data_IF_496035022814
#
_entry.id   IF_496035022814
#
_cell.length_a   1.000
_cell.length_b   1.000
_cell.length_c   1.000
_cell.angle_alpha   90.00
_cell.angle_beta   90.00
_cell.angle_gamma   90.00
#
_symmetry.space_group_name_H-M   'P 1'
#
loop_
_entity.id
_entity.type
_entity.pdbx_description
1 polymer ?
#
# COMPACT_ATOMS: atom_id res chain seq x y z
N UNK A 1 -19.89 -24.08 17.53
CA UNK A 1 -21.77 -24.33 17.58
C UNK A 1 -22.60 -23.14 17.00
N UNK A 2 -22.68 -22.30 18.52
CA UNK A 2 -23.50 -21.37 18.23
C UNK A 2 -23.01 -19.68 17.45
N UNK A 3 -21.72 -19.45 16.82
CA UNK A 3 -21.60 -18.84 15.99
C UNK A 3 -21.28 -19.49 14.81
N UNK A 4 -21.63 -20.82 14.18
CA UNK A 4 -22.33 -21.06 12.86
C UNK A 4 -23.48 -20.97 12.74
N UNK A 5 -24.61 -21.20 13.36
CA UNK A 5 -25.90 -21.13 13.66
C UNK A 5 -26.66 -19.40 13.85
N UNK A 6 -25.81 -18.42 14.02
CA UNK A 6 -25.79 -17.05 14.06
C UNK A 6 -25.52 -16.59 12.71
N UNK A 7 -24.34 -16.90 12.27
CA UNK A 7 -24.07 -16.67 10.47
C UNK A 7 -25.03 -17.49 9.90
N UNK A 8 -25.85 -18.12 9.84
CA UNK A 8 -26.16 -19.32 8.80
C UNK A 8 -27.97 -17.89 9.23
N UNK A 9 -28.31 -17.74 10.18
CA UNK A 9 -29.31 -16.76 10.17
C UNK A 9 -29.24 -15.50 9.73
N UNK A 10 -28.18 -14.85 9.82
CA UNK A 10 -27.59 -13.64 9.36
C UNK A 10 -27.67 -13.90 8.29
N UNK A 11 -26.99 -14.72 7.42
CA UNK A 11 -26.88 -14.55 6.06
C UNK A 11 -28.42 -14.65 5.82
N UNK A 12 -29.46 -16.15 5.67
CA UNK A 12 -30.61 -16.35 5.25
C UNK A 12 -31.35 -14.64 5.62
N UNK A 13 -31.37 -13.80 6.44
CA UNK A 13 -31.91 -12.88 6.40
C UNK A 13 -31.52 -11.61 5.80
N UNK A 14 -30.20 -11.50 5.12
CA UNK A 14 -29.54 -10.89 4.49
C UNK A 14 -29.97 -11.02 3.09
N UNK A 15 -30.10 -12.06 2.72
CA UNK A 15 -30.59 -12.86 1.41
C UNK A 15 -32.40 -12.83 1.30
N UNK A 16 -33.08 -12.72 2.34
CA UNK A 16 -34.11 -12.84 2.09
C UNK A 16 -34.35 -10.83 2.04
N UNK A 17 -33.97 -10.44 2.86
CA UNK A 17 -34.09 -8.21 2.81
C UNK A 17 -33.36 -8.12 1.50
N UNK A 18 -32.37 -8.60 0.98
CA UNK A 18 -31.73 -8.37 -0.48
C UNK A 18 -32.87 -8.60 -1.59
N UNK A 19 -33.60 -10.12 -1.52
CA UNK A 19 -34.82 -10.49 -2.24
C UNK A 19 -36.00 -9.29 -2.12
N UNK A 20 -36.24 -9.11 -0.67
CA UNK A 20 -37.31 -7.97 -0.67
C UNK A 20 -37.00 -6.81 -1.41
N UNK A 21 -35.78 -6.48 -1.03
CA UNK A 21 -35.98 -4.98 -1.96
C UNK A 21 -35.52 -5.15 -3.36
N UNK A 22 -35.50 -6.12 -3.67
CA UNK A 22 -35.16 -6.04 -5.92
C UNK A 22 -36.83 -6.65 -5.94
N UNK A 23 -37.65 -6.96 -5.11
CA UNK A 23 -39.14 -7.18 -5.63
C UNK A 23 -39.67 -6.07 -5.17
N UNK A 24 -39.52 -5.03 -4.47
CA UNK A 24 -40.34 -3.74 -4.44
C UNK A 24 -39.49 -2.10 -5.29
N UNK A 25 -38.43 -2.35 -5.84
CA UNK A 25 -37.93 -2.44 -6.67
C UNK A 25 -37.95 -2.23 -8.40
N UNK A 26 -38.54 -3.36 -8.06
CA UNK A 26 -39.47 -4.04 -9.63
C UNK A 26 -40.82 -3.47 -9.71
N UNK A 27 -41.18 -3.36 -8.10
CA UNK A 27 -42.50 -2.95 -8.42
C UNK A 27 -42.69 -1.23 -8.48
N UNK A 28 -41.72 -1.12 -8.18
CA UNK A 28 -41.85 0.83 -7.94
C UNK A 28 -41.57 0.83 -9.77
N UNK A 29 -40.60 0.47 -10.40
CA UNK A 29 -40.17 0.40 -11.54
C UNK A 29 -41.51 0.26 -12.10
N UNK A 30 -42.13 -0.76 -12.27
CA UNK A 30 -43.79 -1.13 -13.13
C UNK A 30 -45.13 -0.30 -13.03
N UNK A 31 -44.78 0.15 -11.77
CA UNK A 31 -45.96 1.58 -11.01
C UNK A 31 -45.23 2.22 -11.98
N UNK A 32 -44.20 2.90 -11.98
CA UNK A 32 -43.78 4.28 -12.67
C UNK A 32 -44.20 4.08 -14.23
N UNK A 33 -43.00 2.80 -14.49
CA UNK A 33 -44.26 2.73 -15.94
C UNK A 33 -45.54 2.60 -16.63
N UNK A 34 -46.35 1.95 -16.11
CA UNK A 34 -47.56 2.00 -16.11
C UNK A 34 -47.68 4.15 -15.74
N UNK A 35 -47.68 4.35 -15.04
CA UNK A 35 -47.65 5.95 -14.82
C UNK A 35 -47.31 7.00 -16.23
N UNK A 36 -46.35 6.55 -16.74
CA UNK A 36 -45.58 7.33 -17.71
C UNK A 36 -46.53 6.66 -18.90
N UNK A 37 -47.01 5.41 -19.06
CA UNK A 37 -47.92 5.11 -20.41
C UNK A 37 -49.46 5.30 -20.59
N UNK A 38 -49.65 6.00 -19.13
CA UNK A 38 -51.12 7.05 -18.92
C UNK A 38 -50.73 8.50 -19.24
N UNK A 39 -49.75 8.81 -19.10
CA UNK A 39 -49.11 10.31 -19.21
C UNK A 39 -49.65 11.13 -17.93
N UNK A 40 -49.45 10.30 -16.90
CA UNK A 40 -49.49 10.92 -15.83
C UNK A 40 -48.18 10.98 -14.69
N UNK A 41 -47.46 11.95 -15.38
CA UNK A 41 -45.78 12.41 -14.92
C UNK A 41 -46.47 13.79 -14.02
N UNK A 42 -47.16 14.13 -14.18
CA UNK A 42 -47.43 15.26 -12.87
C UNK A 42 -48.63 15.17 -11.96
N UNK A 43 -48.59 13.18 -11.60
CA UNK A 43 -49.35 13.28 -10.60
C UNK A 43 -48.44 13.31 -9.25
N UNK A 44 -49.23 13.63 -8.51
CA UNK A 44 -48.66 13.11 -6.88
C UNK A 44 -48.27 12.05 -6.38
N UNK A 45 -48.84 11.00 -7.32
CA UNK A 45 -48.51 9.81 -7.13
C UNK A 45 -47.09 9.04 -7.78
N UNK A 46 -47.05 9.77 -8.86
CA UNK A 46 -45.65 9.39 -9.80
C UNK A 46 -44.54 10.03 -9.33
N UNK A 47 -44.67 11.22 -8.36
CA UNK A 47 -43.78 12.18 -7.56
C UNK A 47 -43.04 10.95 -6.83
N UNK A 48 -44.41 10.87 -5.86
CA UNK A 48 -44.00 10.32 -4.56
C UNK A 48 -43.40 8.48 -4.25
N UNK A 49 -43.85 7.66 -5.79
CA UNK A 49 -43.17 6.55 -6.23
C UNK A 49 -42.01 6.83 -7.14
N UNK A 50 -41.40 8.05 -7.80
CA UNK A 50 -40.07 8.20 -8.31
C UNK A 50 -39.25 8.45 -6.62
N UNK A 51 -39.02 9.37 -5.58
CA UNK A 51 -38.38 9.22 -4.44
C UNK A 51 -38.50 8.58 -3.73
N UNK A 52 -39.65 7.56 -3.63
CA UNK A 52 -39.26 6.42 -3.01
C UNK A 52 -38.50 5.10 -3.87
N UNK A 53 -38.64 5.00 -5.38
CA UNK A 53 -37.29 4.05 -5.89
C UNK A 53 -36.14 5.07 -5.83
N UNK A 54 -35.72 6.53 -5.87
CA UNK A 54 -34.76 7.06 -5.60
C UNK A 54 -33.98 6.72 -4.04
N UNK A 55 -34.68 6.47 -3.35
CA UNK A 55 -34.25 6.42 -1.80
C UNK A 55 -33.86 4.99 -2.11
N UNK A 56 -34.15 3.64 -2.35
CA UNK A 56 -34.14 2.64 -2.63
C UNK A 56 -32.75 2.28 -3.00
N UNK A 57 -32.49 2.86 -4.77
CA UNK A 57 -31.42 3.22 -5.24
C UNK A 57 -30.24 4.10 -4.48
N UNK A 58 -30.18 5.45 -3.88
CA UNK A 58 -29.34 5.57 -2.70
C UNK A 58 -28.90 4.55 -2.11
N UNK A 59 -29.73 3.75 -1.18
CA UNK A 59 -28.92 3.11 -0.48
C UNK A 59 -28.44 1.72 -0.96
N UNK A 60 -28.44 1.50 -1.99
CA UNK A 60 -27.93 0.09 -3.14
C UNK A 60 -26.49 1.08 -3.44
N UNK A 61 -26.64 2.43 -4.19
CA UNK A 61 -25.67 2.91 -4.17
C UNK A 61 -24.12 3.02 -3.30
N UNK A 62 -24.77 3.40 -1.85
CA UNK A 62 -24.29 3.35 -0.50
C UNK A 62 -23.28 2.09 -0.29
N UNK A 63 -24.52 1.17 -0.68
CA UNK A 63 -23.12 -0.40 -0.72
C UNK A 63 -22.38 -0.75 -1.59
N UNK A 64 -22.65 -0.18 -2.82
CA UNK A 64 -21.66 -0.08 -4.02
C UNK A 64 -20.34 0.63 -3.49
N UNK A 65 -20.25 1.76 -3.02
CA UNK A 65 -19.85 2.93 -3.01
C UNK A 65 -18.76 1.75 -1.79
N UNK A 66 -19.10 1.64 -0.74
CA UNK A 66 -18.20 0.79 0.33
C UNK A 66 -17.78 -0.27 0.00
N UNK A 67 -18.09 -1.14 -1.07
CA UNK A 67 -17.45 -2.14 -1.55
C UNK A 67 -16.93 -2.30 -3.05
N UNK A 68 -16.85 -1.22 -3.47
CA UNK A 68 -15.97 -0.52 -4.55
C UNK A 68 -14.85 0.25 -3.86
N UNK A 69 -14.79 0.01 -2.72
CA UNK A 69 -13.89 1.69 -1.56
C UNK A 69 -13.61 3.28 -2.67
N UNK A 70 -14.95 2.99 -3.43
CA UNK A 70 -15.08 4.66 -4.31
C UNK A 70 -14.95 5.52 -3.09
N UNK A 71 -15.65 5.72 -2.19
CA UNK A 71 -16.01 6.27 -0.97
C UNK A 71 -14.15 6.56 -0.76
N UNK A 72 -13.53 5.80 -0.57
CA UNK A 72 -11.92 6.12 0.03
C UNK A 72 -11.27 6.70 -1.25
N UNK A 73 -11.84 6.46 -2.48
CA UNK A 73 -11.11 6.99 -3.96
C UNK A 73 -11.25 8.90 -3.83
N UNK A 74 -12.91 8.66 -3.46
CA UNK A 74 -13.10 10.20 -3.75
C UNK A 74 -12.75 11.14 -2.60
N UNK A 75 -12.81 10.40 -1.37
CA UNK A 75 -12.21 10.99 -0.23
C UNK A 75 -11.03 11.27 -0.14
N UNK A 76 -10.36 10.76 -0.66
CA UNK A 76 -8.77 10.48 -0.62
C UNK A 76 -8.09 12.04 -1.83
N UNK A 77 -8.88 12.74 -2.42
CA UNK A 77 -8.50 14.11 -2.95
C UNK A 77 -8.41 14.90 -1.99
N UNK A 78 -9.00 15.15 -0.52
CA UNK A 78 -8.68 15.45 0.51
C UNK A 78 -7.88 14.60 1.55
N UNK A 79 -6.79 15.15 1.88
CA UNK A 79 -5.89 14.70 3.07
C UNK A 79 -6.55 14.70 3.93
N UNK A 80 -6.69 13.48 4.45
CA UNK A 80 -7.63 13.78 6.25
C UNK A 80 -6.56 14.83 7.31
N UNK A 81 -7.22 15.09 8.03
CA UNK A 81 -6.57 15.51 8.84
C UNK A 81 -5.33 14.45 9.66
N UNK A 82 -5.75 13.51 10.24
CA UNK A 82 -4.76 12.54 9.94
C UNK A 82 -3.74 12.46 9.59
N UNK A 83 -3.83 11.68 8.25
CA UNK A 83 -2.81 12.24 7.22
C UNK A 83 -1.48 13.43 7.51
N UNK A 84 -2.27 14.62 7.96
CA UNK A 84 -1.42 15.97 7.51
C UNK A 84 -1.10 16.23 8.87
N UNK A 85 -1.68 15.72 10.46
CA UNK A 85 -0.99 15.56 11.49
C UNK A 85 -0.09 14.46 11.43
N UNK A 86 0.25 13.17 10.89
CA UNK A 86 1.30 12.48 10.58
C UNK A 86 1.97 12.90 10.15
N UNK A 87 2.34 13.74 8.48
CA UNK A 87 3.43 14.42 7.73
C UNK A 87 4.09 15.32 8.88
N UNK A 88 3.23 16.47 9.79
CA UNK A 88 4.11 17.14 10.78
C UNK A 88 4.41 16.37 11.87
N UNK A 89 4.23 15.24 12.59
CA UNK A 89 4.79 14.19 12.89
C UNK A 89 6.10 13.81 12.41
N UNK A 90 6.13 13.35 11.19
CA UNK A 90 7.17 12.93 10.35
C UNK A 90 8.60 14.06 9.97
N UNK A 91 7.67 14.97 9.96
CA UNK A 91 8.86 16.07 9.58
C UNK A 91 9.10 16.56 10.78
N UNK A 92 9.05 16.84 12.07
CA UNK A 92 9.66 17.30 13.05
C UNK A 92 10.72 16.12 13.26
N UNK A 93 10.00 14.39 13.46
CA UNK A 93 10.63 13.97 13.51
C UNK A 93 11.69 12.69 12.42
N UNK A 94 12.03 13.44 11.19
CA UNK A 94 13.04 13.44 10.96
C UNK A 94 13.88 14.41 10.67
N UNK A 95 13.81 15.70 10.86
CA UNK A 95 14.89 16.80 11.30
C UNK A 95 15.64 16.39 12.53
N UNK A 96 16.96 16.72 12.25
CA UNK A 96 17.79 16.35 13.53
C UNK A 96 17.83 17.66 14.13
N UNK A 97 17.50 17.54 15.87
CA UNK A 97 16.85 18.89 16.47
C UNK A 97 18.54 18.84 17.17
N UNK A 98 19.10 17.50 17.34
CA UNK A 98 20.14 17.99 18.22
C UNK A 98 21.53 16.95 17.82
N UNK A 99 22.68 17.25 18.23
CA UNK A 99 23.70 16.13 18.04
C UNK A 99 24.45 15.88 19.23
N UNK A 100 25.06 14.98 19.63
CA UNK A 100 26.28 14.81 21.07
C UNK A 100 27.32 13.94 20.25
N UNK A 101 28.59 15.30 20.84
CA UNK A 101 29.70 14.99 20.26
C UNK A 101 30.30 13.77 20.94
N UNK A 102 31.34 13.10 20.72
CA UNK A 102 32.42 12.52 21.51
C UNK A 102 32.52 12.88 22.67
N UNK A 103 32.94 14.06 22.81
CA UNK A 103 32.97 14.33 24.40
C UNK A 103 32.23 14.97 25.19
N UNK A 104 30.96 14.80 24.81
CA UNK A 104 29.53 14.84 25.33
C UNK A 104 29.27 16.16 25.12
N UNK A 105 29.63 16.58 24.27
CA UNK A 105 28.62 18.30 24.30
C UNK A 105 27.73 18.30 23.40
N UNK A 106 26.55 18.93 23.67
CA UNK A 106 25.35 18.74 22.69
C UNK A 106 25.35 19.98 21.89
N UNK A 107 25.41 19.47 20.94
CA UNK A 107 24.85 20.77 19.46
C UNK A 107 23.93 20.70 19.30
N UNK A 108 23.25 22.20 19.21
CA UNK A 108 21.78 22.76 18.64
C UNK A 108 21.53 23.07 17.04
N UNK A 109 22.69 23.62 16.87
CA UNK A 109 22.76 24.99 15.31
C UNK A 109 23.02 23.77 14.49
N UNK A 110 22.21 23.97 13.66
CA UNK A 110 22.29 23.26 12.50
C UNK A 110 23.25 23.27 11.38
N UNK A 111 24.30 24.48 11.73
CA UNK A 111 24.96 24.93 10.88
C UNK A 111 26.41 23.91 11.08
N UNK A 112 26.14 23.78 13.09
CA UNK A 112 27.29 23.21 13.16
C UNK A 112 27.43 21.67 13.53
N UNK A 113 25.82 20.97 13.35
CA UNK A 113 25.87 20.02 13.68
C UNK A 113 26.12 19.24 11.68
N UNK A 114 25.35 20.00 10.76
CA UNK A 114 26.62 19.36 9.52
C UNK A 114 27.64 19.56 9.59
N UNK A 115 28.12 20.36 10.01
CA UNK A 115 29.73 20.78 10.12
C UNK A 115 30.37 19.40 11.09
N UNK A 116 29.63 18.83 12.08
CA UNK A 116 30.50 17.76 12.45
C UNK A 116 30.18 16.68 11.77
N UNK A 117 28.89 16.44 11.73
CA UNK A 117 29.09 14.65 10.81
C UNK A 117 29.33 14.79 9.47
N UNK A 118 30.06 16.11 8.52
CA UNK A 118 30.48 16.10 7.38
C UNK A 118 32.24 15.56 8.22
N UNK A 119 32.58 16.25 9.32
CA UNK A 119 33.83 15.62 9.92
C UNK A 119 33.75 14.42 10.03
N UNK A 120 32.87 13.94 10.70
CA UNK A 120 32.95 12.34 10.91
C UNK A 120 33.09 11.34 9.51
N UNK A 121 32.36 11.80 8.62
CA UNK A 121 32.24 11.40 7.95
C UNK A 121 33.69 10.97 6.73
N UNK A 122 34.20 12.37 6.42
CA UNK A 122 35.19 12.70 6.06
C UNK A 122 36.60 11.93 7.09
N UNK A 123 36.89 12.23 8.15
CA UNK A 123 37.75 11.09 9.04
C UNK A 123 37.65 9.44 8.93
N UNK A 124 36.39 8.61 8.97
CA UNK A 124 36.03 7.56 8.68
C UNK A 124 36.60 7.20 7.28
N UNK A 125 36.06 8.14 6.45
CA UNK A 125 36.78 7.90 4.56
C UNK A 125 37.81 8.50 4.34
N UNK A 126 38.51 8.72 5.32
CA UNK A 126 39.68 9.61 5.09
C UNK A 126 41.09 8.19 4.47
N UNK A 127 41.61 8.15 3.33
CA UNK A 127 42.34 6.88 2.71
C UNK A 127 43.60 6.74 4.29
N UNK A 128 43.58 5.59 4.71
CA UNK A 128 44.24 5.20 5.69
C UNK A 128 45.19 3.78 4.81
N UNK A 129 45.49 4.03 3.79
CA UNK A 129 46.12 3.16 2.68
C UNK A 129 47.17 2.91 3.34
N UNK A 130 48.14 3.95 4.12
CA UNK A 130 49.53 4.22 4.76
C UNK A 130 49.46 3.37 6.08
N UNK A 131 48.50 2.89 6.57
CA UNK A 131 47.92 2.26 8.03
C UNK A 131 47.56 0.79 7.44
N UNK A 132 47.06 0.44 6.26
CA UNK A 132 46.72 -1.15 6.05
C UNK A 132 48.44 -1.75 5.54
N UNK A 133 48.90 -2.87 6.41
CA UNK A 133 49.84 -3.33 5.99
C UNK A 133 49.18 -4.33 4.98
N UNK A 134 50.09 -4.30 4.57
CA UNK A 134 49.82 -5.04 2.90
C UNK A 134 49.98 -6.47 3.45
N UNK A 135 49.01 -7.40 2.91
CA UNK A 135 48.36 -8.97 3.55
C UNK A 135 48.58 -9.56 2.57
N UNK A 136 49.59 -10.70 2.50
CA UNK A 136 49.85 -11.25 1.84
C UNK A 136 48.84 -12.51 1.69
N UNK A 137 47.58 -12.54 0.69
CA UNK A 137 46.35 -13.30 0.63
C UNK A 137 46.99 -14.84 0.52
N UNK A 138 48.06 -14.72 -0.21
CA UNK A 138 48.22 -16.54 -0.25
C UNK A 138 48.43 -16.85 0.96
N UNK A 139 49.61 -16.81 1.75
CA UNK A 139 49.59 -16.74 2.76
C UNK A 139 48.80 -16.66 4.36
N UNK A 140 47.83 -15.96 3.91
CA UNK A 140 46.56 -15.66 5.17
C UNK A 140 44.95 -16.84 4.47
N UNK A 141 45.59 -17.10 3.21
CA UNK A 141 44.16 -17.63 2.58
C UNK A 141 44.44 -19.33 3.17
N UNK A 142 45.89 -19.33 2.45
CA UNK A 142 46.30 -21.37 2.80
C UNK A 142 44.98 -22.58 2.30
N UNK A 143 44.55 -22.12 1.48
CA UNK A 143 43.43 -23.04 0.64
C UNK A 143 43.87 -23.46 -0.75
N UNK A 144 44.09 -24.26 -0.61
CA UNK A 144 44.37 -25.17 -2.14
C UNK A 144 42.94 -24.98 -2.66
N UNK A 145 42.38 -23.85 -3.49
CA UNK A 145 41.15 -23.82 -4.25
C UNK A 145 41.66 -24.48 -5.87
N UNK A 146 40.54 -25.52 -5.72
CA UNK A 146 40.53 -25.65 -7.38
C UNK A 146 40.34 -24.57 -8.22
N UNK A 147 41.84 -24.61 -8.78
CA UNK A 147 41.57 -23.48 -10.11
C UNK A 147 41.09 -24.12 -11.33
N UNK A 148 40.06 -23.01 -11.76
CA UNK A 148 39.41 -23.43 -13.13
C UNK A 148 40.20 -23.48 -14.11
N UNK A 149 40.29 -24.58 -15.20
CA UNK A 149 41.38 -24.25 -15.98
C UNK A 149 40.84 -23.35 -16.89
N UNK A 150 41.63 -23.08 -18.10
CA UNK A 150 41.48 -22.47 -19.29
C UNK A 150 40.07 -22.67 -19.99
N UNK A 151 40.06 -24.08 -20.66
CA UNK A 151 39.60 -24.52 -20.91
C UNK A 151 37.41 -24.36 -20.36
N UNK A 152 37.99 -24.81 -19.01
CA UNK A 152 36.28 -24.32 -18.19
C UNK A 152 35.66 -23.22 -18.04
N UNK A 153 36.92 -22.34 -18.06
CA UNK A 153 37.01 -21.18 -17.97
C UNK A 153 35.67 -20.51 -18.82
N UNK A 154 36.71 -20.78 -20.17
CA UNK A 154 35.80 -20.19 -21.53
C UNK A 154 34.36 -20.79 -21.91
N UNK A 155 34.51 -21.97 -21.17
CA UNK A 155 33.01 -22.73 -21.62
C UNK A 155 31.85 -21.97 -20.45
N UNK A 156 32.38 -21.55 -19.16
CA UNK A 156 31.47 -20.41 -18.32
C UNK A 156 31.24 -19.10 -18.71
N UNK A 157 32.27 -18.51 -19.51
CA UNK A 157 32.03 -16.86 -20.43
C UNK A 157 31.11 -16.82 -21.08
N UNK A 158 30.22 -18.30 -21.49
CA UNK A 158 28.93 -18.12 -22.78
C UNK A 158 27.75 -17.90 -21.95
N UNK A 159 26.96 -17.23 -22.96
CA UNK A 159 25.86 -17.08 -22.76
C UNK A 159 24.94 -18.34 -21.89
N UNK A 160 23.88 -17.98 -20.55
CA UNK A 160 23.22 -18.82 -20.57
C UNK A 160 22.21 -19.45 -20.58
N UNK A 161 22.45 -21.31 -21.29
CA UNK A 161 21.11 -21.50 -22.63
C UNK A 161 20.16 -22.27 -21.04
N UNK A 162 18.88 -22.28 -21.95
CA UNK A 162 17.79 -23.01 -21.10
C UNK A 162 18.21 -23.92 -20.29
N UNK A 163 18.87 -24.82 -21.22
CA UNK A 163 19.14 -26.49 -20.70
C UNK A 163 20.11 -26.28 -19.30
N UNK A 164 20.72 -25.19 -19.48
CA UNK A 164 21.76 -25.11 -17.88
C UNK A 164 20.65 -24.71 -16.72
N UNK A 165 20.01 -23.61 -16.94
CA UNK A 165 19.07 -23.10 -15.99
C UNK A 165 18.25 -24.16 -15.55
N UNK A 166 17.64 -25.33 -16.29
CA UNK A 166 16.76 -26.43 -15.60
C UNK A 166 17.55 -27.44 -14.73
N UNK A 167 18.84 -27.38 -15.30
CA UNK A 167 19.76 -28.46 -14.24
C UNK A 167 19.55 -28.28 -13.10
N UNK A 168 19.40 -26.64 -12.42
CA UNK A 168 19.90 -26.28 -11.18
C UNK A 168 18.72 -25.93 -10.39
N UNK A 169 17.20 -26.44 -11.19
CA UNK A 169 15.81 -26.15 -10.48
C UNK A 169 15.66 -27.65 -10.48
#
# INVERSE_FOLDING_TARGET
>A
MLLVETRHVISRYASRLKKDRSAQMRELEKALQLLHDNNEEDTKEFITKKEQLETVRSKLMEGVLIRSRARWVADREKMSKYFLNLEKKHFAFKTMTSLIKEDGTEIIDYDEMISEVRGVYNRSYENRDDELKDIDLDTHLSIDTPRLSDEEAQTLKGKITLEVASKVL
#
